data_IF_805666900591
#
_entry.id   IF_805666900591
#
_cell.length_a   1.000
_cell.length_b   1.000
_cell.length_c   1.000
_cell.angle_alpha   90.00
_cell.angle_beta   90.00
_cell.angle_gamma   90.00
#
_symmetry.space_group_name_H-M   'P 1'
#
loop_
_entity.id
_entity.type
_entity.pdbx_description
1 polymer ?
#
# COMPACT_ATOMS: atom_id res chain seq x y z
N UNK A 1 22.75 0.93 -11.03
CA UNK A 1 21.20 1.88 -11.52
C UNK A 1 21.32 2.76 -12.92
N UNK A 2 20.76 1.75 -13.77
CA UNK A 2 20.17 2.67 -15.16
C UNK A 2 18.91 3.16 -15.03
N UNK A 3 18.70 3.52 -16.58
CA UNK A 3 17.02 3.85 -17.19
C UNK A 3 16.17 2.87 -17.00
N UNK A 4 16.54 1.21 -17.10
CA UNK A 4 15.59 0.74 -17.16
C UNK A 4 16.08 -0.24 -15.58
N UNK A 5 17.06 -0.45 -15.10
CA UNK A 5 16.58 -0.66 -13.68
C UNK A 5 15.68 0.32 -12.87
N UNK A 6 15.42 1.29 -13.40
CA UNK A 6 14.24 2.25 -12.50
C UNK A 6 13.15 2.51 -13.24
N UNK A 7 12.89 1.87 -14.63
CA UNK A 7 11.85 1.33 -14.85
C UNK A 7 11.03 0.20 -14.78
N UNK A 8 11.69 -0.86 -14.01
CA UNK A 8 11.62 -2.08 -13.26
C UNK A 8 11.06 -1.84 -11.77
N UNK A 9 11.52 -0.76 -11.57
CA UNK A 9 11.19 -0.37 -10.31
C UNK A 9 10.24 0.56 -9.91
N UNK A 10 9.55 0.79 -10.75
CA UNK A 10 8.39 1.35 -11.62
C UNK A 10 7.57 0.25 -11.43
N UNK A 11 7.68 -0.40 -12.31
CA UNK A 11 6.43 -1.36 -12.65
C UNK A 11 6.51 -2.47 -10.90
N UNK A 12 7.29 -2.71 -10.71
CA UNK A 12 7.44 -3.27 -9.49
C UNK A 12 6.61 -3.25 -8.54
N UNK A 13 6.59 -1.52 -8.07
CA UNK A 13 5.97 -0.74 -7.25
C UNK A 13 4.14 -1.10 -7.41
N UNK A 14 3.98 -0.40 -8.81
CA UNK A 14 2.76 -0.75 -9.34
C UNK A 14 2.22 -2.13 -8.72
N UNK A 15 2.58 -3.09 -9.31
CA UNK A 15 2.38 -4.27 -8.99
C UNK A 15 2.24 -5.09 -7.63
N UNK A 16 3.37 -4.44 -7.11
CA UNK A 16 3.50 -4.55 -5.35
C UNK A 16 2.13 -4.33 -4.65
N UNK A 17 1.68 -3.03 -4.66
CA UNK A 17 0.90 -1.98 -4.74
C UNK A 17 -0.74 -2.83 -4.62
N UNK A 18 -0.95 -3.50 -6.19
CA UNK A 18 -2.40 -3.99 -6.06
C UNK A 18 -2.11 -5.66 -5.45
N UNK A 19 -1.17 -6.05 -5.40
CA UNK A 19 -1.39 -7.33 -4.60
C UNK A 19 -1.33 -7.08 -3.05
N UNK A 20 -0.78 -6.22 -2.45
CA UNK A 20 -1.18 -5.53 -1.37
C UNK A 20 -2.55 -5.10 -1.00
N UNK A 21 -3.13 -4.56 -1.85
CA UNK A 21 -4.41 -3.63 -1.75
C UNK A 21 -5.65 -4.79 -1.83
N UNK A 22 -5.04 -5.91 -2.98
CA UNK A 22 -5.87 -7.25 -2.65
C UNK A 22 -6.28 -7.90 -1.53
N UNK A 23 -4.66 -8.48 -0.99
CA UNK A 23 -4.53 -8.90 0.72
C UNK A 23 -5.50 -8.34 1.49
N UNK A 24 -5.36 -6.69 1.09
CA UNK A 24 -6.02 -6.32 2.58
C UNK A 24 -7.30 -5.96 2.82
N UNK A 25 -7.99 -6.05 1.14
CA UNK A 25 -9.30 -5.83 1.23
C UNK A 25 -10.49 -7.41 1.78
N UNK A 26 -9.21 -8.51 1.50
CA UNK A 26 -10.37 -9.40 2.31
C UNK A 26 -10.13 -9.31 3.95
N UNK A 27 -9.80 -8.65 4.51
CA UNK A 27 -9.70 -8.51 5.90
C UNK A 27 -10.81 -7.48 6.43
N UNK A 28 -11.75 -8.65 7.42
CA UNK A 28 -12.78 -7.31 8.23
C UNK A 28 -12.36 -6.29 8.73
N UNK A 29 -13.02 -4.96 9.55
CA UNK A 29 -12.48 -4.53 9.93
C UNK A 29 -11.68 -4.14 10.58
N UNK A 30 -12.21 -5.08 12.07
CA UNK A 30 -11.43 -5.55 13.12
C UNK A 30 -10.20 -5.74 13.27
N UNK A 31 -9.73 -6.81 12.17
CA UNK A 31 -8.57 -7.62 11.87
C UNK A 31 -7.79 -6.40 11.56
N UNK A 32 -8.15 -5.37 10.45
CA UNK A 32 -7.76 -4.61 9.74
C UNK A 32 -6.79 -3.22 10.98
N UNK A 33 -7.31 -2.89 11.96
CA UNK A 33 -7.28 -2.40 13.17
C UNK A 33 -7.10 -2.69 14.17
N UNK A 34 -6.36 -4.04 14.49
CA UNK A 34 -6.00 -4.84 15.42
C UNK A 34 -4.50 -3.97 15.95
N UNK A 35 -4.30 -4.27 17.01
CA UNK A 35 -2.80 -3.87 17.45
C UNK A 35 -1.83 -5.41 17.23
N UNK A 36 -1.03 -5.27 16.78
CA UNK A 36 -0.11 -6.40 16.49
C UNK A 36 1.21 -5.44 17.54
N UNK A 37 1.60 -4.70 17.74
CA UNK A 37 2.61 -4.73 18.91
C UNK A 37 4.33 -4.21 17.50
N UNK A 38 4.43 -4.14 16.03
CA UNK A 38 4.92 -3.67 15.85
C UNK A 38 5.28 -2.44 15.46
N UNK A 39 6.30 -1.89 14.33
CA UNK A 39 6.86 -0.53 14.28
C UNK A 39 5.71 -0.04 14.13
N UNK A 40 4.90 -0.48 13.44
CA UNK A 40 3.17 0.39 12.98
C UNK A 40 2.00 -0.38 13.86
N UNK A 41 1.23 -0.17 14.63
CA UNK A 41 0.75 -0.77 15.35
C UNK A 41 -0.77 -1.88 14.68
N UNK A 42 -0.49 -1.16 13.15
CA UNK A 42 -1.71 -1.84 12.80
C UNK A 42 -1.56 -2.24 10.96
N UNK A 43 -2.10 -3.43 10.49
CA UNK A 43 -2.14 -3.56 9.08
C UNK A 43 -2.59 -2.13 8.28
N UNK A 44 -3.55 -1.31 8.81
CA UNK A 44 -3.75 0.27 8.41
C UNK A 44 -2.71 0.92 8.41
N UNK A 45 -1.92 0.68 9.63
CA UNK A 45 -0.70 1.87 9.94
C UNK A 45 0.17 1.55 9.19
N UNK A 46 0.62 0.05 8.74
CA UNK A 46 1.52 0.28 7.73
C UNK A 46 1.14 0.34 6.71
N UNK A 47 0.06 0.28 6.20
CA UNK A 47 -0.82 0.34 4.51
C UNK A 47 -0.62 2.03 4.35
N UNK A 48 -1.08 2.61 5.25
CA UNK A 48 -1.09 4.35 5.21
C UNK A 48 0.39 4.72 5.13
N UNK A 49 1.38 3.88 5.78
CA UNK A 49 2.98 4.36 5.65
C UNK A 49 3.37 4.36 4.56
N UNK A 50 3.24 2.96 3.77
CA UNK A 50 3.96 2.62 2.88
C UNK A 50 2.56 3.57 1.02
N UNK A 51 1.91 3.89 1.71
CA UNK A 51 0.94 4.43 0.71
C UNK A 51 1.54 6.11 0.54
N UNK A 52 1.67 6.66 1.46
CA UNK A 52 2.29 7.83 1.70
C UNK A 52 3.75 7.51 0.91
N UNK A 53 4.52 6.95 0.90
CA UNK A 53 5.96 6.78 0.76
C UNK A 53 5.26 7.06 -1.17
N UNK A 54 4.69 5.80 -1.65
CA UNK A 54 4.74 5.85 -3.07
C UNK A 54 3.66 6.69 -4.12
N UNK A 55 2.75 7.83 -3.26
CA UNK A 55 1.86 8.56 -3.69
C UNK A 55 0.40 7.50 -3.93
N UNK A 56 -0.02 6.86 -3.66
CA UNK A 56 -1.02 5.89 -3.99
C UNK A 56 -1.95 6.61 -3.36
N UNK A 57 -1.62 7.24 -2.13
CA UNK A 57 -3.47 7.79 -1.79
C UNK A 57 -3.77 8.94 -2.16
N UNK A 58 -3.02 9.45 -3.72
CA UNK A 58 -3.49 10.34 -4.24
C UNK A 58 -4.52 9.87 -5.58
N UNK A 59 -4.42 8.57 -6.26
CA UNK A 59 -5.13 7.76 -6.64
C UNK A 59 -6.58 7.25 -6.21
N UNK A 60 -6.51 7.26 -5.01
CA UNK A 60 -7.94 6.71 -3.89
C UNK A 60 -8.94 7.66 -4.16
N UNK A 61 -8.53 9.06 -4.14
CA UNK A 61 -9.33 10.19 -4.22
C UNK A 61 -9.79 10.42 -4.85
N UNK A 62 -9.36 9.94 -6.42
CA UNK A 62 -10.26 10.67 -7.80
C UNK A 62 -11.09 9.87 -8.39
N UNK A 63 -11.69 8.76 -7.23
CA UNK A 63 -12.77 7.26 -7.98
C UNK A 63 -13.75 7.84 -6.97
N UNK A 64 -14.80 9.17 -6.78
CA UNK A 64 -15.76 9.53 -6.24
C UNK A 64 -16.14 10.59 -7.52
N UNK A 65 -17.75 10.99 -7.53
CA UNK A 65 -17.50 10.56 -9.06
C UNK A 65 -17.12 11.53 -10.11
#
# INVERSE_FOLDING_TARGET
>A
MNKDDIQLLYEYDRWANNRVLQAVSALRAEQFTRDLGGSFRSVRDTLVHISAASGVGSHIGRSRP
#
